data_IF_587253205707
#
_entry.id   IF_587253205707
#
_cell.length_a   1.000
_cell.length_b   1.000
_cell.length_c   1.000
_cell.angle_alpha   90.00
_cell.angle_beta   90.00
_cell.angle_gamma   90.00
#
_symmetry.space_group_name_H-M   'P 1'
#
loop_
_entity.id
_entity.type
_entity.pdbx_description
1 polymer ?
#
# COMPACT_ATOMS: atom_id res chain seq x y z
N UNK A 1 -42.85 33.02 -44.80
CA UNK A 1 -41.54 32.28 -45.04
C UNK A 1 -40.72 33.08 -44.82
N UNK A 2 -39.95 32.85 -43.39
CA UNK A 2 -38.87 33.46 -42.74
C UNK A 2 -37.90 32.15 -42.04
N UNK A 3 -37.26 32.25 -42.73
CA UNK A 3 -36.04 30.83 -42.66
C UNK A 3 -35.19 31.57 -41.57
N UNK A 4 -35.19 31.02 -40.29
CA UNK A 4 -34.64 31.69 -39.32
C UNK A 4 -33.50 30.64 -39.07
N UNK A 5 -32.36 31.19 -39.85
CA UNK A 5 -30.91 29.82 -39.58
C UNK A 5 -30.34 30.50 -38.51
N UNK A 6 -30.51 29.26 -37.39
CA UNK A 6 -29.91 29.20 -36.39
C UNK A 6 -28.65 28.70 -36.10
N UNK A 7 -28.06 29.78 -35.84
CA UNK A 7 -26.17 29.57 -35.59
C UNK A 7 -25.85 29.22 -34.63
N UNK A 8 -25.46 27.87 -34.30
CA UNK A 8 -24.68 27.36 -33.52
C UNK A 8 -23.68 27.41 -33.24
N UNK A 9 -22.99 28.15 -32.63
CA UNK A 9 -21.69 28.62 -32.61
C UNK A 9 -21.40 27.28 -31.32
N UNK A 10 -20.54 26.47 -32.10
CA UNK A 10 -20.01 25.47 -30.84
C UNK A 10 -18.82 26.28 -30.08
N UNK A 11 -19.30 26.64 -28.83
CA UNK A 11 -17.80 26.77 -27.94
C UNK A 11 -16.90 26.12 -27.62
N UNK A 12 -15.57 26.03 -28.33
CA UNK A 12 -14.27 25.03 -27.81
C UNK A 12 -14.39 25.37 -26.63
N UNK A 13 -14.04 24.40 -25.83
CA UNK A 13 -14.11 24.68 -24.18
C UNK A 13 -12.34 25.07 -24.26
N UNK A 14 -12.30 26.42 -23.96
CA UNK A 14 -10.66 27.17 -23.83
C UNK A 14 -9.58 26.21 -23.04
N UNK A 15 -8.58 25.30 -23.66
CA UNK A 15 -7.60 24.79 -22.83
C UNK A 15 -7.62 25.75 -22.20
N UNK A 16 -7.75 25.12 -20.90
CA UNK A 16 -7.51 26.51 -19.23
C UNK A 16 -5.89 25.85 -19.65
N UNK A 17 -5.36 27.54 -19.46
CA UNK A 17 -3.57 27.67 -19.81
C UNK A 17 -3.32 26.40 -18.68
N UNK A 18 -2.37 25.75 -18.31
CA UNK A 18 -1.77 25.20 -17.32
C UNK A 18 -1.24 26.03 -16.35
N UNK A 19 -1.49 26.11 -15.56
CA UNK A 19 -0.65 26.70 -14.18
C UNK A 19 0.29 25.70 -13.97
N UNK A 20 1.20 25.90 -14.71
CA UNK A 20 2.87 25.24 -14.33
C UNK A 20 3.30 25.91 -13.38
N UNK A 21 3.33 26.96 -12.32
CA UNK A 21 3.65 27.13 -11.63
C UNK A 21 3.65 26.43 -10.32
N UNK A 22 4.55 26.13 -10.08
CA UNK A 22 4.79 25.05 -8.64
C UNK A 22 4.01 25.61 -7.43
N UNK A 23 3.26 24.78 -6.87
CA UNK A 23 3.14 25.24 -5.69
C UNK A 23 3.81 25.71 -4.42
N UNK A 24 4.19 26.85 -4.18
CA UNK A 24 5.48 26.97 -3.19
C UNK A 24 5.14 26.05 -1.66
N UNK A 25 6.67 25.09 -1.48
CA UNK A 25 6.36 24.16 -0.37
C UNK A 25 6.50 23.07 -1.26
N UNK A 26 6.23 22.80 -2.63
CA UNK A 26 6.31 21.66 -3.26
C UNK A 26 7.58 21.04 -2.81
N UNK A 27 8.91 21.39 -2.94
CA UNK A 27 10.15 21.07 -2.70
C UNK A 27 10.53 20.04 -1.29
N UNK A 28 9.93 20.80 -0.44
CA UNK A 28 9.52 20.23 0.79
C UNK A 28 8.55 19.11 1.05
N UNK A 29 7.38 19.40 0.87
CA UNK A 29 6.54 17.95 1.21
C UNK A 29 6.94 17.00 0.30
N UNK A 30 7.87 17.28 -0.95
CA UNK A 30 8.34 16.08 -1.46
C UNK A 30 9.64 15.54 -1.05
N UNK A 31 10.37 16.43 -0.14
CA UNK A 31 11.50 15.78 0.81
C UNK A 31 10.23 14.73 1.75
N UNK A 32 9.41 14.97 2.28
CA UNK A 32 8.29 14.81 3.54
C UNK A 32 8.29 13.67 3.34
N UNK A 33 7.60 13.33 1.99
CA UNK A 33 6.31 12.08 1.39
C UNK A 33 7.26 11.02 0.55
N UNK A 34 8.73 11.44 0.14
CA UNK A 34 8.99 10.76 -0.81
C UNK A 34 9.45 9.15 0.32
N UNK A 35 9.83 9.71 1.32
CA UNK A 35 10.60 8.01 2.05
C UNK A 35 8.78 7.67 2.36
N UNK A 36 8.36 7.74 3.04
CA UNK A 36 6.63 7.11 3.12
C UNK A 36 6.38 6.14 1.71
N UNK A 37 6.49 6.96 0.62
CA UNK A 37 5.99 6.55 -0.72
C UNK A 37 6.74 5.75 -1.00
N UNK A 38 8.34 5.97 -1.06
CA UNK A 38 9.12 5.12 -1.53
C UNK A 38 8.81 3.43 -0.72
N UNK A 39 9.04 3.30 0.32
CA UNK A 39 8.89 2.20 1.81
C UNK A 39 7.19 1.29 1.36
N UNK A 40 6.79 2.37 0.95
CA UNK A 40 5.25 1.34 0.67
C UNK A 40 5.48 0.51 -0.69
N UNK A 41 6.15 1.78 -1.86
CA UNK A 41 6.45 0.76 -3.23
C UNK A 41 6.87 -0.23 -2.92
N UNK A 42 8.11 -0.47 -1.87
CA UNK A 42 9.39 -1.32 -1.54
C UNK A 42 8.85 -2.74 -1.03
N UNK A 43 7.51 -2.19 -0.14
CA UNK A 43 6.63 -3.63 0.70
C UNK A 43 5.88 -4.13 -0.94
N UNK A 44 5.37 -3.46 -1.50
CA UNK A 44 4.11 -3.92 -2.44
C UNK A 44 5.12 -4.67 -3.55
N UNK A 45 6.51 -3.89 -4.16
CA UNK A 45 7.53 -4.35 -5.56
C UNK A 45 8.29 -5.48 -4.60
N UNK A 46 8.77 -5.42 -3.36
CA UNK A 46 9.87 -6.96 -2.66
C UNK A 46 11.38 -6.21 -3.45
N UNK A 47 11.08 -5.22 -4.12
CA UNK A 47 12.60 -4.89 -5.30
C UNK A 47 12.77 -3.33 -5.37
N UNK A 48 13.78 -2.96 -4.34
CA UNK A 48 14.33 -1.69 -4.06
C UNK A 48 14.48 -0.49 -5.68
N UNK A 49 14.70 -1.20 -6.34
CA UNK A 49 14.80 -0.47 -7.86
C UNK A 49 13.74 -0.81 -8.56
N UNK A 50 13.07 -1.47 -8.65
CA UNK A 50 11.70 -1.45 -9.20
C UNK A 50 10.28 -0.23 -8.04
N UNK A 51 10.46 -0.17 -6.89
CA UNK A 51 9.96 0.74 -6.14
C UNK A 51 10.43 2.13 -5.86
N UNK A 52 11.67 2.34 -5.97
CA UNK A 52 12.04 3.65 -6.93
C UNK A 52 11.90 4.49 -7.88
N UNK A 53 11.76 3.21 -9.53
CA UNK A 53 10.99 3.49 -10.34
C UNK A 53 9.50 3.78 -10.13
N UNK A 54 8.80 3.36 -9.52
CA UNK A 54 6.83 3.51 -9.32
C UNK A 54 7.18 4.59 -8.44
N UNK A 55 8.19 5.15 -7.62
CA UNK A 55 7.65 6.40 -6.87
C UNK A 55 8.23 7.29 -7.53
N UNK A 56 9.01 7.05 -8.82
CA UNK A 56 9.13 8.39 -9.53
C UNK A 56 8.64 8.72 -10.74
N UNK A 57 7.68 7.79 -10.53
CA UNK A 57 6.49 7.29 -12.02
C UNK A 57 5.24 8.11 -11.10
N UNK A 58 4.81 7.67 -9.91
CA UNK A 58 3.97 8.53 -9.15
C UNK A 58 3.93 9.73 -9.43
N UNK A 59 5.45 10.56 -8.65
CA UNK A 59 5.87 11.87 -8.63
C UNK A 59 5.74 12.66 -10.09
N UNK A 60 5.76 11.85 -11.43
CA UNK A 60 6.00 12.64 -12.55
C UNK A 60 4.85 12.56 -12.47
N UNK A 61 3.92 11.59 -12.61
CA UNK A 61 2.46 11.65 -13.24
C UNK A 61 1.59 12.58 -12.30
N UNK A 62 1.78 13.16 -11.13
CA UNK A 62 1.35 14.14 -10.46
C UNK A 62 1.90 15.26 -10.55
N UNK A 63 3.03 15.56 -10.91
CA UNK A 63 3.75 16.82 -11.87
C UNK A 63 3.21 17.05 -12.98
N UNK A 64 2.54 15.89 -13.78
CA UNK A 64 2.25 16.66 -15.74
C UNK A 64 0.28 16.71 -14.84
N UNK A 65 -0.17 16.13 -14.03
CA UNK A 65 -1.84 16.77 -13.91
C UNK A 65 -1.70 17.52 -13.04
N UNK A 66 -0.61 18.53 -12.79
CA UNK A 66 -0.70 19.45 -11.67
C UNK A 66 -1.39 19.01 -10.54
N UNK A 67 -0.83 20.31 -9.50
CA UNK A 67 -1.31 20.06 -8.11
C UNK A 67 -2.65 19.91 -7.88
N UNK A 68 -3.65 18.85 -7.17
CA UNK A 68 -5.16 18.50 -6.92
C UNK A 68 -5.84 19.73 -6.51
N UNK A 69 -6.87 20.11 -6.91
CA UNK A 69 -7.33 21.59 -6.91
C UNK A 69 -8.25 21.77 -5.31
N UNK A 70 -7.54 21.43 -4.66
CA UNK A 70 -7.56 22.08 -3.08
C UNK A 70 -8.73 21.23 -2.17
N UNK A 71 -9.01 19.57 -2.51
CA UNK A 71 -9.80 19.31 -1.34
C UNK A 71 -8.76 17.64 -0.94
N UNK A 72 -8.13 17.54 -2.06
CA UNK A 72 -7.52 16.12 -1.61
C UNK A 72 -6.27 16.29 -0.84
N UNK A 73 -5.81 16.07 0.01
CA UNK A 73 -4.05 15.55 0.68
C UNK A 73 -3.23 15.52 -0.79
N UNK A 74 -2.38 16.38 -1.39
CA UNK A 74 -1.43 16.18 -1.84
C UNK A 74 -0.77 14.80 -2.05
N UNK A 75 -0.52 14.56 -0.38
CA UNK A 75 0.25 13.40 0.29
C UNK A 75 -0.57 12.02 -0.35
N UNK A 76 -2.24 12.24 -0.50
CA UNK A 76 -3.08 11.26 -0.77
C UNK A 76 -2.57 10.77 -2.07
N UNK A 77 -3.15 11.76 -2.99
CA UNK A 77 -2.75 11.92 -4.26
C UNK A 77 -1.67 11.53 -4.88
N UNK A 78 -0.49 11.49 -4.33
CA UNK A 78 0.51 10.96 -4.77
C UNK A 78 0.64 9.58 -3.77
N UNK A 79 0.36 9.17 -2.52
CA UNK A 79 -0.04 7.80 -2.28
C UNK A 79 -0.57 6.96 -3.56
N UNK A 80 -1.47 7.34 -3.97
CA UNK A 80 -2.59 6.62 -5.02
C UNK A 80 -1.82 6.43 -6.01
N UNK A 81 -1.19 7.59 -7.04
CA UNK A 81 -0.22 7.64 -8.07
C UNK A 81 0.24 6.27 -7.61
N UNK A 82 0.70 6.13 -7.09
CA UNK A 82 2.26 5.29 -6.37
C UNK A 82 1.56 3.84 -6.34
N UNK A 83 0.68 3.70 -6.10
CA UNK A 83 -0.35 2.36 -5.45
C UNK A 83 -0.39 2.14 -7.11
N UNK A 84 -1.40 2.82 -7.97
CA UNK A 84 -1.59 1.92 -9.08
C UNK A 84 -0.43 2.09 -10.18
N UNK A 85 1.08 2.48 -9.82
CA UNK A 85 1.74 2.16 -10.47
C UNK A 85 2.52 1.10 -10.14
N UNK A 86 2.60 0.68 -8.83
CA UNK A 86 3.28 -0.57 -8.63
C UNK A 86 2.23 -1.60 -8.55
N UNK A 87 1.08 -2.05 -8.59
CA UNK A 87 0.16 -2.78 -9.21
C UNK A 87 -0.10 -2.60 -10.52
N UNK A 88 0.14 -1.75 -11.78
CA UNK A 88 0.41 -2.31 -13.10
C UNK A 88 1.59 -2.79 -13.27
N UNK A 89 2.79 -2.26 -12.70
CA UNK A 89 4.09 -3.09 -13.06
C UNK A 89 4.08 -4.99 -12.02
N UNK A 90 3.53 -4.79 -11.05
CA UNK A 90 2.55 -6.45 -11.33
C UNK A 90 1.94 -6.75 -12.04
N UNK A 91 1.10 -6.28 -12.68
CA UNK A 91 0.42 -6.85 -13.27
C UNK A 91 1.12 -7.38 -15.04
N UNK A 92 2.00 -5.87 -15.36
CA UNK A 92 3.34 -6.32 -16.54
C UNK A 92 4.17 -7.60 -16.30
N UNK A 93 4.28 -7.51 -15.27
CA UNK A 93 5.49 -8.92 -14.70
C UNK A 93 4.73 -10.12 -14.85
N UNK A 94 3.58 -10.27 -14.53
CA UNK A 94 2.14 -10.99 -14.34
C UNK A 94 1.88 -11.75 -15.69
N UNK A 95 2.25 -10.79 -16.66
CA UNK A 95 1.76 -10.63 -18.16
C UNK A 95 0.44 -11.45 -18.70
N UNK A 96 -0.29 -10.26 -18.98
CA UNK A 96 -1.25 -10.75 -19.61
C UNK A 96 -1.46 -11.56 -21.21
N UNK A 97 -0.64 -12.44 -21.07
CA UNK A 97 -0.72 -13.45 -22.33
C UNK A 97 -0.74 -14.91 -22.17
N UNK A 98 -1.40 -15.39 -21.81
CA UNK A 98 -1.76 -16.78 -21.65
C UNK A 98 -0.60 -17.67 -20.77
N UNK A 99 0.68 -16.98 -19.94
CA UNK A 99 1.23 -17.54 -18.74
C UNK A 99 0.79 -17.33 -17.47
N UNK A 100 -0.33 -16.23 -17.39
CA UNK A 100 -0.81 -16.30 -15.92
C UNK A 100 -2.29 -17.24 -16.08
N UNK A 101 -2.74 -17.65 -17.29
CA UNK A 101 -3.69 -18.54 -17.39
C UNK A 101 -3.36 -20.28 -17.23
N UNK A 102 -2.08 -20.05 -17.52
CA UNK A 102 -1.39 -21.20 -17.51
C UNK A 102 -0.67 -21.45 -16.49
N UNK A 103 -0.42 -20.70 -15.81
CA UNK A 103 0.06 -20.76 -14.26
C UNK A 103 -0.84 -20.84 -12.88
N UNK A 104 -1.98 -20.38 -12.99
CA UNK A 104 -3.23 -20.92 -12.58
C UNK A 104 -3.43 -21.91 -12.37
N UNK A 105 -3.96 -22.69 -14.22
CA UNK A 105 -4.14 -24.08 -14.46
C UNK A 105 -2.98 -25.06 -13.64
N UNK A 106 -1.45 -24.54 -13.63
CA UNK A 106 -0.36 -25.65 -13.50
C UNK A 106 -0.72 -24.99 -11.73
N UNK A 107 -1.18 -24.22 -11.52
CA UNK A 107 -1.40 -24.50 -9.68
C UNK A 107 -2.84 -24.50 -8.95
N UNK A 108 -3.51 -25.08 -10.26
CA UNK A 108 -4.72 -25.56 -9.59
C UNK A 108 -4.12 -27.18 -9.58
N UNK A 109 -3.98 -27.07 -7.92
CA UNK A 109 -3.72 -28.53 -7.19
C UNK A 109 -2.28 -28.47 -6.31
N UNK A 110 -1.49 -27.32 -6.18
CA UNK A 110 -0.69 -26.92 -5.15
C UNK A 110 -1.40 -26.51 -3.83
N UNK A 111 -1.06 -27.00 -2.95
CA UNK A 111 -1.44 -26.36 -1.38
C UNK A 111 -1.45 -24.99 -1.44
N UNK A 112 -2.26 -24.49 -0.35
CA UNK A 112 -1.71 -22.95 0.42
C UNK A 112 -0.63 -23.33 1.06
N UNK A 113 0.03 -23.96 1.21
CA UNK A 113 1.26 -24.27 1.82
C UNK A 113 2.66 -24.07 1.36
N UNK A 114 2.65 -24.08 0.22
CA UNK A 114 3.93 -24.42 -0.70
C UNK A 114 4.14 -22.95 -1.36
N UNK A 115 3.06 -22.53 -1.72
CA UNK A 115 3.32 -20.73 -2.01
C UNK A 115 3.66 -19.80 -0.98
N UNK A 116 4.57 -19.02 -1.58
CA UNK A 116 4.65 -17.83 -0.95
C UNK A 116 3.36 -16.94 -0.43
N UNK A 117 3.37 -16.44 0.75
CA UNK A 117 2.33 -15.30 1.21
C UNK A 117 2.01 -14.55 0.01
N UNK A 118 3.22 -13.74 -0.32
CA UNK A 118 2.71 -13.03 -1.71
C UNK A 118 2.60 -13.57 -2.57
N UNK A 119 2.75 -14.10 -3.12
CA UNK A 119 2.12 -14.94 -4.22
C UNK A 119 0.58 -15.77 -4.49
N UNK A 120 0.25 -15.87 -3.15
CA UNK A 120 -1.48 -15.73 -2.59
C UNK A 120 -2.31 -15.13 -2.72
N UNK A 121 -1.59 -13.93 -2.38
CA UNK A 121 -1.99 -12.15 -2.14
C UNK A 121 -2.27 -11.56 -3.30
N UNK A 122 -1.20 -11.67 -4.21
CA UNK A 122 -1.11 -11.36 -5.95
C UNK A 122 -2.34 -12.24 -6.58
N UNK A 123 -2.62 -13.52 -6.34
CA UNK A 123 -3.37 -14.51 -6.90
C UNK A 123 -4.64 -14.02 -6.65
N UNK A 124 -5.17 -14.10 -5.24
CA UNK A 124 -6.21 -13.29 -4.86
C UNK A 124 -6.65 -11.83 -4.93
N UNK A 125 -5.64 -10.95 -5.52
CA UNK A 125 -6.17 -9.72 -5.77
C UNK A 125 -6.25 -9.43 -7.17
N UNK A 126 -5.29 -10.51 -7.88
CA UNK A 126 -5.56 -10.15 -9.55
C UNK A 126 -6.87 -10.34 -10.00
N UNK A 127 -7.45 -11.07 -10.12
CA UNK A 127 -9.09 -11.19 -10.14
C UNK A 127 -10.00 -9.76 -10.16
N UNK A 128 -9.40 -9.10 -9.22
CA UNK A 128 -10.65 -7.90 -8.76
C UNK A 128 -10.35 -6.53 -9.69
N UNK A 129 -11.24 -5.79 -9.35
CA UNK A 129 -11.35 -4.56 -10.01
C UNK A 129 -10.34 -3.82 -9.64
N UNK A 130 -9.54 -2.68 -10.51
CA UNK A 130 -8.85 -1.91 -9.67
C UNK A 130 -9.15 -1.19 -8.32
N UNK A 131 -10.22 -1.02 -8.43
CA UNK A 131 -10.95 -0.19 -7.19
C UNK A 131 -10.42 -0.97 -6.48
N UNK A 132 -10.90 -2.24 -6.31
CA UNK A 132 -10.94 -3.12 -5.17
C UNK A 132 -9.35 -3.72 -5.05
N UNK A 133 -8.60 -3.72 -5.77
CA UNK A 133 -7.19 -4.22 -5.52
C UNK A 133 -6.63 -2.82 -4.72
N UNK A 134 -6.95 -1.56 -4.61
CA UNK A 134 -6.38 -0.30 -4.24
C UNK A 134 -6.64 -0.30 -2.94
N UNK A 135 -8.09 -0.46 -2.34
CA UNK A 135 -8.91 -0.45 -1.53
C UNK A 135 -8.48 -1.93 -0.40
N UNK A 136 -8.47 -3.02 -0.96
CA UNK A 136 -7.80 -4.29 -0.32
C UNK A 136 -6.33 -3.82 0.23
N UNK A 137 -5.73 -3.51 -0.64
CA UNK A 137 -3.93 -2.56 -0.61
C UNK A 137 -4.21 -1.86 0.75
N UNK A 138 -4.92 -0.63 0.62
CA UNK A 138 -4.90 0.29 1.48
C UNK A 138 -5.15 -0.33 3.21
N UNK A 139 -6.31 -1.33 3.19
CA UNK A 139 -6.48 -1.69 4.42
C UNK A 139 -6.12 -2.87 4.98
N UNK A 140 -5.31 -3.93 4.30
CA UNK A 140 -4.61 -4.71 4.96
C UNK A 140 -3.43 -4.42 4.81
N UNK A 141 -2.82 -3.93 4.03
CA UNK A 141 -0.91 -3.51 3.85
C UNK A 141 -0.84 -2.40 4.55
N UNK A 142 -1.48 -1.53 4.61
CA UNK A 142 -1.50 -0.02 4.90
C UNK A 142 -1.78 0.48 6.24
N UNK A 143 -2.77 -0.89 6.89
CA UNK A 143 -3.80 -0.84 7.79
C UNK A 143 -4.81 0.58 7.90
N UNK A 144 -5.31 1.12 6.84
CA UNK A 144 -5.96 2.18 6.60
C UNK A 144 -7.05 2.06 7.25
N UNK A 145 -8.00 2.92 8.44
CA UNK A 145 -9.37 2.72 8.94
C UNK A 145 -10.46 2.97 7.63
N UNK A 146 -11.37 1.99 7.79
CA UNK A 146 -12.23 2.20 7.29
C UNK A 146 -12.94 4.07 6.64
N UNK A 147 -12.83 4.52 7.70
CA UNK A 147 -13.31 5.75 7.04
C UNK A 147 -12.38 6.39 6.54
N UNK A 148 -11.31 6.26 6.44
CA UNK A 148 -10.16 7.14 5.51
C UNK A 148 -10.31 6.36 4.31
N UNK A 149 -10.51 5.33 4.28
CA UNK A 149 -10.75 4.65 2.73
C UNK A 149 -11.90 4.58 2.24
N UNK A 150 -12.97 5.18 3.16
CA UNK A 150 -14.12 5.72 2.10
C UNK A 150 -14.03 7.17 1.63
N UNK A 151 -12.78 8.05 1.88
CA UNK A 151 -12.22 9.35 1.49
C UNK A 151 -11.74 8.88 0.26
N UNK A 152 -10.53 8.06 0.36
CA UNK A 152 -9.51 7.34 -0.76
C UNK A 152 -10.31 7.01 -1.48
N UNK A 153 -11.35 6.04 -1.80
CA UNK A 153 -11.47 5.66 -2.67
C UNK A 153 -12.57 5.72 -3.34
N UNK A 154 -13.48 6.87 -2.60
CA UNK A 154 -14.20 8.29 -3.10
C UNK A 154 -15.70 7.08 -3.15
N UNK A 155 -15.76 6.44 -2.34
CA UNK A 155 -17.21 5.55 -2.00
C UNK A 155 -17.59 4.84 -0.34
N UNK A 156 -18.90 5.01 -0.41
CA UNK A 156 -19.85 5.34 1.09
C UNK A 156 -18.78 3.94 1.86
N UNK A 157 -18.75 4.11 2.92
CA UNK A 157 -18.45 3.32 4.07
C UNK A 157 -19.16 2.00 4.30
N UNK A 158 -20.27 2.20 3.67
CA UNK A 158 -21.28 0.81 3.94
C UNK A 158 -20.77 -0.01 2.65
N UNK A 159 -20.19 0.72 1.35
CA UNK A 159 -19.69 0.05 0.30
C UNK A 159 -18.47 -0.99 0.80
N UNK A 160 -17.34 -0.34 1.35
CA UNK A 160 -16.03 -0.56 1.96
C UNK A 160 -16.50 -1.77 2.41
N UNK A 161 -17.67 -2.04 4.04
CA UNK A 161 -17.33 -2.49 4.69
C UNK A 161 -18.20 -4.18 3.81
N UNK A 162 -19.28 -3.79 3.07
CA UNK A 162 -19.19 -4.73 2.06
C UNK A 162 -18.48 -5.95 1.72
N UNK A 163 -17.46 -4.75 0.81
CA UNK A 163 -16.27 -5.10 0.25
C UNK A 163 -15.24 -5.98 0.64
N UNK A 164 -15.30 -5.55 1.83
CA UNK A 164 -14.21 -6.18 2.74
C UNK A 164 -14.67 -7.54 3.15
N UNK A 165 -15.70 -7.70 3.46
CA UNK A 165 -16.65 -8.92 3.55
C UNK A 165 -16.60 -9.51 2.95
N UNK A 166 -17.27 -9.17 1.71
CA UNK A 166 -16.96 -10.45 0.46
C UNK A 166 -15.96 -10.42 0.32
N UNK A 167 -14.66 -10.05 -0.14
CA UNK A 167 -13.44 -10.61 0.08
C UNK A 167 -12.69 -11.20 1.54
N UNK A 168 -13.19 -10.98 2.59
CA UNK A 168 -12.76 -11.97 3.50
C UNK A 168 -13.42 -13.43 3.68
N UNK A 169 -14.45 -13.68 3.11
CA UNK A 169 -15.35 -15.06 2.95
C UNK A 169 -14.51 -15.61 1.50
N UNK A 170 -14.38 -14.80 0.57
CA UNK A 170 -13.84 -15.24 -0.75
C UNK A 170 -12.43 -16.23 -0.34
N UNK A 171 -11.69 -15.12 0.61
CA UNK A 171 -10.20 -15.72 0.89
C UNK A 171 -10.84 -17.02 1.87
N UNK A 172 -11.99 -16.97 2.74
CA UNK A 172 -11.66 -18.37 3.82
C UNK A 172 -12.31 -19.28 3.15
N UNK A 173 -12.83 -19.07 2.28
CA UNK A 173 -12.76 -20.72 1.18
C UNK A 173 -11.98 -21.23 0.62
N UNK A 174 -10.99 -20.47 0.21
CA UNK A 174 -9.32 -20.65 -0.17
C UNK A 174 -8.69 -21.23 0.85
N UNK A 175 -8.47 -20.88 2.27
CA UNK A 175 -7.51 -21.06 3.37
C UNK A 175 -8.05 -22.61 3.89
N UNK A 176 -6.90 -23.31 4.28
CA UNK A 176 -7.04 -24.56 4.74
C UNK A 176 -8.01 -24.49 6.13
N UNK A 177 -8.64 -25.39 6.24
CA UNK A 177 -9.59 -24.96 7.43
C UNK A 177 -8.72 -24.99 9.13
N UNK A 178 -7.77 -25.20 9.03
CA UNK A 178 -6.77 -25.43 10.48
C UNK A 178 -6.16 -24.33 10.32
N UNK A 179 -6.06 -22.98 9.04
CA UNK A 179 -5.49 -21.82 8.60
C UNK A 179 -5.99 -20.74 9.92
N UNK A 180 -5.32 -20.24 10.48
CA UNK A 180 -5.94 -18.78 11.36
C UNK A 180 -6.32 -17.69 10.60
N UNK A 181 -7.40 -17.89 10.14
CA UNK A 181 -8.35 -16.64 9.03
C UNK A 181 -7.62 -15.23 9.91
N UNK A 182 -6.95 -14.66 9.17
CA UNK A 182 -5.99 -13.20 9.37
C UNK A 182 -7.11 -12.28 9.14
N UNK A 183 -8.01 -11.96 8.84
CA UNK A 183 -9.13 -11.58 8.04
C UNK A 183 -10.21 -11.51 9.00
N UNK A 184 -10.96 -12.42 10.10
CA UNK A 184 -11.50 -12.34 11.03
C UNK A 184 -11.83 -11.35 11.60
N UNK A 185 -13.37 -10.74 12.39
CA UNK A 185 -13.67 -9.60 12.40
C UNK A 185 -13.00 -8.67 13.84
N UNK A 186 -12.30 -9.58 14.71
CA UNK A 186 -12.05 -9.36 15.68
C UNK A 186 -10.25 -9.39 15.68
N UNK A 187 -9.61 -9.49 14.44
CA UNK A 187 -7.94 -9.46 14.00
C UNK A 187 -8.12 -7.45 14.16
N UNK A 188 -7.76 -7.36 15.55
CA UNK A 188 -7.82 -5.79 15.63
C UNK A 188 -6.28 -5.14 14.25
N UNK A 189 -6.77 -4.67 13.74
CA UNK A 189 -5.97 -3.41 12.80
C UNK A 189 -4.24 -3.66 13.54
N UNK A 190 -3.45 -4.02 13.02
CA UNK A 190 -2.28 -4.04 13.76
C UNK A 190 -1.86 -2.22 14.35
N UNK A 191 -1.53 -2.69 15.85
CA UNK A 191 -2.13 -1.56 16.06
C UNK A 191 -1.60 -0.44 15.82
N UNK A 192 -2.69 0.96 16.28
CA UNK A 192 -2.49 2.01 16.21
C UNK A 192 -1.03 2.45 16.45
N UNK A 193 -0.49 1.87 17.35
CA UNK A 193 0.97 2.37 17.73
C UNK A 193 2.14 2.34 16.80
N UNK A 194 1.78 1.68 15.76
CA UNK A 194 2.91 1.52 14.05
C UNK A 194 2.80 2.68 13.40
N UNK A 195 1.41 2.86 13.00
CA UNK A 195 1.11 4.32 12.81
C UNK A 195 1.66 5.74 13.66
N UNK A 196 1.83 5.40 14.80
CA UNK A 196 2.16 6.14 16.18
C UNK A 196 3.74 6.34 15.86
N UNK A 197 4.34 5.64 15.54
CA UNK A 197 6.07 5.63 14.72
C UNK A 197 5.95 6.27 13.62
N UNK A 198 5.67 5.87 12.86
CA UNK A 198 5.65 7.22 11.39
C UNK A 198 4.92 8.22 11.62
N UNK A 199 4.20 8.94 12.38
CA UNK A 199 3.50 9.81 12.79
C UNK A 199 4.76 10.33 13.81
N UNK A 200 5.23 10.35 14.47
CA UNK A 200 6.72 10.47 15.11
C UNK A 200 7.88 10.95 14.40
N UNK A 201 7.87 9.72 13.38
CA UNK A 201 8.94 10.61 12.34
C UNK A 201 8.65 11.85 11.69
N UNK A 202 7.31 11.63 11.20
CA UNK A 202 7.01 13.14 10.77
C UNK A 202 7.05 14.21 11.92
N UNK A 203 6.77 14.14 12.66
CA UNK A 203 7.29 15.05 14.01
C UNK A 203 8.43 15.63 13.86
N UNK A 204 9.34 14.47 13.99
CA UNK A 204 11.20 14.62 13.85
C UNK A 204 11.32 15.84 12.48
N UNK A 205 10.74 15.20 11.64
CA UNK A 205 11.33 16.18 10.26
C UNK A 205 10.32 17.59 10.48
N UNK A 206 9.18 18.00 11.16
CA UNK A 206 8.73 19.00 11.36
C UNK A 206 9.61 19.94 12.14
N UNK A 207 10.65 19.15 12.91
CA UNK A 207 11.21 19.96 14.10
C UNK A 207 12.49 20.50 13.52
N UNK A 208 12.84 19.57 11.93
CA UNK A 208 13.58 19.87 11.44
C UNK A 208 13.56 21.16 10.70
N UNK A 209 12.39 21.91 10.31
CA UNK A 209 11.75 23.02 9.65
C UNK A 209 11.88 24.29 10.17
N UNK A 210 12.01 24.07 11.48
CA UNK A 210 12.31 25.11 12.78
C UNK A 210 14.16 25.48 13.46
N UNK A 211 14.55 24.48 12.61
CA UNK A 211 15.73 24.51 13.13
C UNK A 211 16.85 25.57 12.02
N UNK A 212 16.20 26.84 11.85
CA UNK A 212 17.06 28.10 11.97
C UNK A 212 18.57 28.49 12.95
N UNK A 213 18.74 27.41 13.53
CA UNK A 213 19.86 27.86 14.78
C UNK A 213 20.88 26.66 14.69
N UNK A 214 21.91 26.98 13.88
CA UNK A 214 23.06 26.44 14.15
C UNK A 214 23.48 24.26 13.48
N UNK A 215 24.57 24.21 13.10
CA UNK A 215 25.32 23.17 12.37
C UNK A 215 25.44 22.31 13.53
N UNK A 216 25.40 22.33 14.52
CA UNK A 216 25.68 21.28 15.87
C UNK A 216 24.04 20.90 15.86
N UNK A 217 22.93 22.03 16.06
CA UNK A 217 21.75 21.32 16.37
C UNK A 217 20.94 21.04 15.19
N UNK A 218 21.45 20.40 14.34
CA UNK A 218 20.93 19.49 13.05
C UNK A 218 22.00 17.92 12.93
N UNK A 219 23.05 18.62 13.42
CA UNK A 219 23.99 17.08 13.66
C UNK A 219 23.60 16.58 14.83
N UNK A 220 23.29 16.95 15.71
CA UNK A 220 22.53 16.22 17.05
C UNK A 220 21.30 15.09 16.72
N UNK A 221 20.47 16.42 15.61
CA UNK A 221 18.53 15.18 14.93
C UNK A 221 19.31 14.70 14.34
N UNK A 222 20.62 14.45 13.26
CA UNK A 222 20.82 13.73 12.62
C UNK A 222 21.02 12.35 13.31
N UNK A 223 22.15 12.99 14.58
CA UNK A 223 22.16 11.49 15.21
C UNK A 223 21.59 10.72 16.01
N UNK A 224 20.54 11.16 16.54
CA UNK A 224 19.06 11.02 17.10
C UNK A 224 18.10 9.95 16.15
N UNK A 225 18.21 10.63 14.91
CA UNK A 225 17.55 9.90 13.69
C UNK A 225 18.08 8.25 13.53
N UNK A 226 19.60 8.46 13.53
CA UNK A 226 20.51 7.01 13.47
C UNK A 226 20.53 6.56 14.22
N UNK A 227 20.17 6.85 15.83
CA UNK A 227 20.09 6.31 17.09
C UNK A 227 18.39 5.35 16.79
N UNK A 228 17.66 6.23 16.67
CA UNK A 228 16.09 5.72 16.45
C UNK A 228 15.62 4.63 15.42
N UNK A 229 16.56 4.83 14.38
CA UNK A 229 16.76 3.86 13.03
C UNK A 229 17.42 2.13 13.46
N UNK A 230 18.38 2.34 14.14
CA UNK A 230 19.03 1.33 14.84
C UNK A 230 17.96 0.81 15.78
N UNK A 231 17.36 1.26 16.92
CA UNK A 231 16.43 0.97 17.58
C UNK A 231 15.07 -0.07 17.39
N UNK A 232 14.68 0.82 15.98
CA UNK A 232 13.78 0.22 15.54
C UNK A 232 13.58 -1.00 14.50
N UNK A 233 14.92 -1.02 13.66
CA UNK A 233 15.34 -2.30 13.20
C UNK A 233 15.87 -3.07 14.17
N UNK A 234 16.68 -2.77 15.05
CA UNK A 234 16.51 -3.91 16.44
C UNK A 234 15.65 -4.69 16.91
N UNK A 235 14.48 -3.49 17.25
CA UNK A 235 13.60 -4.03 17.68
C UNK A 235 11.96 -5.09 16.71
N UNK A 236 12.20 -4.53 15.94
CA UNK A 236 11.86 -5.34 14.62
C UNK A 236 12.06 -7.07 14.11
N UNK A 237 13.69 -6.81 14.04
CA UNK A 237 14.84 -7.86 13.93
C UNK A 237 13.99 -8.50 15.28
N UNK A 238 13.73 -8.28 16.49
CA UNK A 238 13.17 -9.51 17.66
C UNK A 238 11.99 -9.39 17.67
N UNK A 239 11.07 -8.83 17.08
CA UNK A 239 9.87 -9.35 16.40
C UNK A 239 10.06 -10.63 15.86
N UNK A 240 10.35 -10.28 15.11
CA UNK A 240 10.71 -11.19 13.60
C UNK A 240 11.55 -12.98 14.13
N UNK A 241 12.52 -12.72 14.89
CA UNK A 241 13.31 -13.52 15.45
C UNK A 241 12.20 -14.34 16.61
N UNK A 242 11.63 -13.64 17.17
CA UNK A 242 10.67 -14.28 18.26
C UNK A 242 9.56 -14.96 17.10
N UNK A 243 8.99 -14.52 16.28
CA UNK A 243 7.85 -14.74 15.26
C UNK A 243 8.33 -16.56 14.92
N UNK A 244 9.15 -15.97 14.06
CA UNK A 244 10.16 -17.59 14.02
C UNK A 244 10.79 -18.87 14.99
N UNK A 245 11.05 -18.41 16.39
CA UNK A 245 10.97 -19.12 17.44
C UNK A 245 9.71 -19.77 17.68
N UNK A 246 8.35 -18.97 17.54
CA UNK A 246 7.37 -19.19 18.02
C UNK A 246 6.75 -20.53 16.87
N UNK A 247 6.75 -20.09 15.61
CA UNK A 247 6.63 -21.04 14.41
C UNK A 247 7.10 -22.40 15.10
N UNK A 248 8.41 -22.35 14.40
CA UNK A 248 9.44 -23.35 15.28
C UNK A 248 8.65 -24.93 16.35
N UNK A 249 8.07 -23.97 17.40
CA UNK A 249 7.84 -24.12 18.77
C UNK A 249 6.41 -25.17 17.96
N UNK A 250 5.40 -24.39 16.72
CA UNK A 250 4.81 -24.71 16.38
C UNK A 250 4.80 -25.81 15.70
N UNK A 251 5.76 -26.20 14.86
CA UNK A 251 6.05 -27.20 14.03
C UNK A 251 6.50 -28.08 14.60
N UNK A 252 7.37 -28.45 15.99
CA UNK A 252 7.49 -29.93 16.77
C UNK A 252 6.83 -30.30 16.87
N UNK A 253 5.39 -29.31 17.99
CA UNK A 253 4.56 -30.09 18.68
C UNK A 253 3.50 -30.88 17.64
N UNK A 254 3.44 -30.00 16.29
CA UNK A 254 2.88 -30.63 15.17
C UNK A 254 3.14 -31.89 14.75
N UNK A 255 4.58 -32.15 14.60
CA UNK A 255 5.30 -33.66 14.37
C UNK A 255 5.31 -34.41 14.91
N UNK A 256 4.96 -33.87 16.68
CA UNK A 256 4.73 -35.14 17.67
C UNK A 256 3.58 -35.41 17.73
N UNK A 257 2.41 -35.05 17.71
CA UNK A 257 1.10 -34.91 17.44
C UNK A 257 1.04 -36.17 16.10
N UNK A 258 1.53 -35.96 15.38
CA UNK A 258 1.61 -36.67 13.94
C UNK A 258 2.04 -38.07 14.19
N UNK A 259 3.22 -38.33 14.96
CA UNK A 259 4.60 -39.62 15.47
C UNK A 259 3.55 -40.05 16.63
N UNK A 260 2.56 -39.37 17.27
CA UNK A 260 1.92 -40.41 18.58
C UNK A 260 0.44 -40.80 17.31
N UNK A 261 0.17 -40.29 16.65
CA UNK A 261 -0.95 -41.11 15.86
C UNK A 261 -0.67 -42.19 15.00
N UNK A 262 0.48 -42.42 14.67
CA UNK A 262 0.98 -43.28 13.73
C UNK A 262 1.48 -44.63 14.59
N UNK A 263 1.45 -44.56 16.16
CA UNK A 263 2.05 -46.01 16.97
C UNK A 263 0.44 -46.55 17.85
N UNK A 264 -1.24 -45.63 17.22
CA UNK A 264 -2.13 -46.54 17.26
C UNK A 264 -2.96 -47.00 16.36
#
# INVERSE_FOLDING_TARGET
MSDEQNNKQTEQPEKGKKNTALPEGLDSFMQRAAFPVYHRAERILSSSRQAADAAREALAQLWLSGPPTAEEDLAMALYRACSRSCLSRLAGQIGLSNEWLQHMEQRKGKSPEELDIREQLVDWLTPLAPEDQALLTHHYIDGVDRDRNAKICEISRSSIDRRLTLFAEQVSEHLPADAPNPFAADSQPASTDHFAAERRCLAIDTMEAEADEGDEAFAALMTKRKDWQKEHIESETRQVADAVLRLRAAQKNTLKRAMNKSIL
#
